data_IF_748106459146
#
_entry.id   IF_748106459146
#
_cell.length_a   1.000
_cell.length_b   1.000
_cell.length_c   1.000
_cell.angle_alpha   90.00
_cell.angle_beta   90.00
_cell.angle_gamma   90.00
#
_symmetry.space_group_name_H-M   'P 1'
#
loop_
_entity.id
_entity.type
_entity.pdbx_description
1 polymer ?
#
# COMPACT_ATOMS: atom_id res chain seq x y z
N UNK A 1 -22.27 -31.61 -13.13
CA UNK A 1 -21.17 -31.20 -13.34
C UNK A 1 -20.34 -29.84 -12.24
N UNK A 2 -19.62 -30.26 -11.65
CA UNK A 2 -19.01 -28.92 -11.19
C UNK A 2 -17.95 -29.13 -11.32
N UNK A 3 -17.46 -27.18 -11.99
CA UNK A 3 -16.81 -26.94 -11.98
C UNK A 3 -15.68 -26.34 -11.05
N UNK A 4 -14.36 -26.79 -10.67
CA UNK A 4 -13.39 -26.19 -9.48
C UNK A 4 -13.37 -24.36 -10.32
N UNK A 5 -13.08 -23.80 -8.93
CA UNK A 5 -12.59 -22.56 -8.95
C UNK A 5 -11.50 -22.68 -9.66
N UNK A 6 -10.37 -23.02 -9.80
CA UNK A 6 -8.80 -23.06 -10.47
C UNK A 6 -9.71 -23.29 -12.27
N UNK A 7 -10.89 -23.39 -12.44
CA UNK A 7 -10.74 -23.97 -13.49
C UNK A 7 -11.57 -22.81 -14.47
N UNK A 8 -11.58 -21.89 -13.30
CA UNK A 8 -12.61 -20.73 -13.65
C UNK A 8 -11.06 -19.56 -14.96
N UNK A 9 -11.82 -19.40 -16.59
CA UNK A 9 -11.21 -17.90 -16.94
C UNK A 9 -10.45 -16.70 -15.67
N UNK A 10 -9.77 -16.48 -16.39
CA UNK A 10 -8.58 -15.00 -15.47
C UNK A 10 -9.98 -13.86 -15.17
N UNK A 11 -10.57 -13.88 -16.31
CA UNK A 11 -11.16 -13.07 -16.26
C UNK A 11 -12.79 -12.99 -15.27
N UNK A 12 -13.01 -14.13 -15.43
CA UNK A 12 -14.42 -14.55 -14.18
C UNK A 12 -14.12 -14.62 -12.87
N UNK A 13 -12.55 -14.71 -12.41
CA UNK A 13 -12.20 -14.89 -11.48
C UNK A 13 -11.49 -13.42 -11.41
N UNK A 14 -10.99 -12.80 -11.47
CA UNK A 14 -10.98 -10.78 -11.37
C UNK A 14 -12.69 -10.57 -10.93
N UNK A 15 -13.74 -10.84 -11.62
CA UNK A 15 -15.06 -10.29 -11.77
C UNK A 15 -15.50 -10.82 -10.24
N UNK A 16 -15.44 -11.77 -10.14
CA UNK A 16 -15.64 -12.61 -8.80
C UNK A 16 -15.21 -11.77 -7.49
N UNK A 17 -13.85 -11.94 -7.79
CA UNK A 17 -13.09 -11.23 -6.88
C UNK A 17 -12.90 -10.09 -6.63
N UNK A 18 -13.89 -8.94 -7.40
CA UNK A 18 -13.76 -7.62 -7.89
C UNK A 18 -13.59 -6.71 -6.45
N UNK A 19 -14.51 -6.94 -5.96
CA UNK A 19 -15.36 -6.52 -3.95
C UNK A 19 -14.24 -6.97 -3.44
N UNK A 20 -13.85 -8.00 -3.20
CA UNK A 20 -13.04 -8.55 -2.31
C UNK A 20 -11.34 -8.22 -1.98
N UNK A 21 -11.07 -7.52 -0.59
CA UNK A 21 -9.06 -6.78 -0.76
C UNK A 21 -8.65 -8.06 -1.11
N UNK A 22 -7.91 -7.68 -2.35
CA UNK A 22 -6.64 -8.21 -2.82
C UNK A 22 -5.36 -8.84 -1.47
N UNK A 23 -5.52 -8.23 -0.03
CA UNK A 23 -5.01 -9.25 0.93
C UNK A 23 -5.78 -10.58 1.50
N UNK A 24 -6.69 -10.35 1.36
CA UNK A 24 -8.04 -11.37 1.56
C UNK A 24 -7.88 -12.67 0.99
N UNK A 25 -7.61 -12.28 -0.55
CA UNK A 25 -7.63 -13.50 -1.42
C UNK A 25 -6.24 -14.03 -1.63
N UNK A 26 -5.18 -12.95 -1.65
CA UNK A 26 -3.69 -13.56 -1.17
C UNK A 26 -3.34 -14.05 -0.26
N UNK A 27 -3.94 -14.10 1.01
CA UNK A 27 -4.15 -15.39 2.32
C UNK A 27 -4.78 -16.39 2.13
N UNK A 28 -6.14 -16.26 1.65
CA UNK A 28 -7.20 -17.13 1.31
C UNK A 28 -6.72 -18.29 0.56
N UNK A 29 -6.09 -18.06 -0.56
CA UNK A 29 -5.39 -18.65 -1.65
C UNK A 29 -4.23 -19.09 -1.41
N UNK A 30 -3.15 -18.36 -0.09
CA UNK A 30 -2.43 -18.78 -0.18
C UNK A 30 -1.95 -20.16 0.02
N UNK A 31 -1.01 -20.84 -1.11
CA UNK A 31 -0.99 -22.61 -1.20
C UNK A 31 -1.96 -23.20 -2.08
N UNK A 32 -2.88 -22.79 -2.62
CA UNK A 32 -3.88 -23.23 -2.96
C UNK A 32 -3.72 -23.48 -4.90
N UNK A 33 -2.98 -22.77 -5.50
CA UNK A 33 -2.47 -23.04 -7.34
C UNK A 33 -1.06 -21.93 -7.37
N UNK A 34 -0.63 -22.41 -8.37
CA UNK A 34 0.17 -21.77 -8.59
C UNK A 34 -0.20 -20.65 -9.65
N UNK A 35 -1.58 -21.26 -10.34
CA UNK A 35 -1.80 -20.04 -10.91
C UNK A 35 -2.19 -18.73 -10.34
N UNK A 36 -3.06 -18.76 -9.28
CA UNK A 36 -3.54 -18.10 -8.08
C UNK A 36 -2.17 -16.83 -8.25
N UNK A 37 -1.39 -17.58 -7.54
CA UNK A 37 -0.50 -17.03 -6.87
C UNK A 37 0.45 -15.96 -8.28
N UNK A 38 0.34 -16.19 -9.98
CA UNK A 38 0.44 -16.04 -10.90
C UNK A 38 -0.19 -14.65 -11.04
N UNK A 39 -1.58 -14.96 -11.11
CA UNK A 39 -2.81 -13.97 -11.19
C UNK A 39 -2.70 -12.31 -10.28
N UNK A 40 -2.77 -13.28 -9.28
CA UNK A 40 -2.24 -12.29 -8.21
C UNK A 40 -1.60 -11.06 -7.91
N UNK A 41 -0.23 -11.79 -8.64
CA UNK A 41 1.15 -11.04 -9.00
C UNK A 41 0.80 -10.50 -10.39
N UNK A 42 -0.28 -10.38 -11.19
CA UNK A 42 0.17 -9.84 -12.49
C UNK A 42 -0.88 -8.48 -12.56
N UNK A 43 -1.92 -8.93 -10.70
CA UNK A 43 -2.34 -7.32 -10.73
C UNK A 43 -1.83 -6.15 -10.39
N UNK A 44 -1.92 -4.63 -11.42
CA UNK A 44 -0.91 -3.88 -11.10
C UNK A 44 -1.52 -3.01 -10.42
N UNK A 45 -1.30 -1.41 -9.59
CA UNK A 45 -1.43 -0.89 -9.07
C UNK A 45 -2.63 -1.18 -7.21
N UNK A 46 -2.34 -1.91 -6.53
CA UNK A 46 -2.96 -2.67 -5.48
C UNK A 46 -3.28 -1.06 -4.58
N UNK A 47 -4.29 -1.38 -4.04
CA UNK A 47 -4.70 -0.30 -3.07
C UNK A 47 -4.27 -1.10 -1.70
N UNK A 48 -3.96 -0.13 -0.40
CA UNK A 48 -3.83 -1.20 0.97
C UNK A 48 -4.40 0.25 1.86
N UNK A 49 -5.59 -0.34 2.64
CA UNK A 49 -5.77 0.54 3.85
C UNK A 49 -5.79 -0.32 4.73
N UNK A 50 -4.71 0.00 6.07
CA UNK A 50 -3.85 -0.26 6.85
C UNK A 50 -5.11 0.81 7.91
N UNK A 51 -5.77 -0.41 9.15
CA UNK A 51 -6.79 -0.26 10.23
C UNK A 51 -5.90 -0.35 11.35
N UNK A 52 -6.27 -0.29 12.44
CA UNK A 52 -6.40 -0.62 13.47
C UNK A 52 -6.22 -2.22 13.72
N UNK A 53 -5.37 -2.12 14.84
CA UNK A 53 -5.21 -4.24 15.15
C UNK A 53 -5.22 -4.93 13.91
N UNK A 54 -4.40 -4.73 12.38
CA UNK A 54 -4.67 -5.49 12.09
C UNK A 54 -2.20 -6.27 11.95
N UNK A 55 -2.23 -7.08 12.07
CA UNK A 55 -0.96 -7.78 12.06
C UNK A 55 -0.17 -7.67 10.50
N UNK A 56 0.69 -6.38 10.74
CA UNK A 56 1.23 -6.28 9.28
C UNK A 56 2.53 -7.58 8.71
N UNK A 57 2.84 -8.54 9.51
CA UNK A 57 3.72 -9.28 9.80
C UNK A 57 3.93 -9.97 8.15
N UNK A 58 4.49 -9.81 7.30
CA UNK A 58 4.89 -9.70 6.09
C UNK A 58 3.37 -9.50 5.05
N UNK A 59 3.46 -8.53 4.52
CA UNK A 59 2.41 -7.86 3.75
C UNK A 59 2.96 -8.41 2.44
N UNK A 60 2.44 -9.87 1.83
CA UNK A 60 2.94 -10.42 0.45
C UNK A 60 3.01 -9.43 -0.36
N UNK A 61 3.45 -9.33 -1.41
CA UNK A 61 2.74 -8.08 -2.89
C UNK A 61 3.44 -6.90 -2.19
N UNK A 62 4.06 -6.44 -1.22
CA UNK A 62 4.60 -5.15 -0.42
C UNK A 62 5.37 -4.13 -1.76
N UNK A 63 5.98 -5.01 -2.94
CA UNK A 63 6.28 -4.34 -4.14
C UNK A 63 5.33 -3.68 -4.80
N UNK A 64 3.91 -4.50 -4.82
CA UNK A 64 3.04 -4.06 -6.16
C UNK A 64 2.14 -3.49 -5.32
N UNK A 65 2.01 -2.83 -3.95
CA UNK A 65 1.42 -1.65 -3.74
C UNK A 65 1.40 -0.18 -3.83
N UNK A 66 1.31 0.20 -5.07
CA UNK A 66 0.88 1.34 -5.15
C UNK A 66 0.06 2.63 -4.53
N UNK A 67 -0.79 2.02 -3.55
CA UNK A 67 -1.08 3.13 -2.87
C UNK A 67 -1.71 2.76 -1.95
N UNK A 68 -1.14 3.80 -0.41
CA UNK A 68 -1.38 2.97 0.31
C UNK A 68 -2.45 4.33 1.79
N UNK A 69 -3.65 4.19 2.64
CA UNK A 69 -4.10 5.30 3.10
C UNK A 69 -3.75 4.29 4.61
N UNK A 70 -3.33 5.10 5.67
CA UNK A 70 -3.22 4.65 6.47
C UNK A 70 -4.10 5.31 7.59
N UNK A 71 -5.31 4.61 8.60
CA UNK A 71 -6.16 5.37 9.28
C UNK A 71 -6.04 4.94 10.72
N UNK A 72 -4.79 4.70 10.96
CA UNK A 72 -4.54 4.04 12.55
C UNK A 72 -3.63 4.58 13.06
N UNK A 73 -3.12 4.66 14.40
CA UNK A 73 -1.77 5.48 15.14
C UNK A 73 -0.70 4.43 15.04
N UNK A 74 -0.76 3.00 14.97
CA UNK A 74 -0.17 2.15 15.02
C UNK A 74 1.40 2.09 14.31
N UNK A 75 2.54 2.01 14.59
CA UNK A 75 4.00 1.70 13.82
C UNK A 75 3.71 1.29 12.48
N UNK A 76 3.07 1.89 11.78
CA UNK A 76 3.53 1.12 10.32
C UNK A 76 5.16 1.22 9.85
N UNK A 77 5.71 0.29 9.35
CA UNK A 77 7.00 -0.26 8.56
C UNK A 77 7.28 0.39 6.92
N UNK A 78 7.32 1.79 6.55
CA UNK A 78 7.14 2.34 5.08
C UNK A 78 7.93 1.70 4.25
N UNK A 79 9.09 1.25 4.72
CA UNK A 79 10.23 0.87 3.21
C UNK A 79 10.24 -0.60 2.60
N UNK A 80 9.10 -1.42 3.03
CA UNK A 80 9.08 -2.36 2.28
C UNK A 80 7.95 -2.51 1.04
N UNK A 81 7.40 -0.97 0.58
CA UNK A 81 6.62 -0.38 -0.09
C UNK A 81 7.28 0.51 -1.36
N UNK A 82 8.58 -0.15 -1.95
CA UNK A 82 9.29 0.76 -2.87
C UNK A 82 8.90 1.32 -4.31
N UNK A 83 7.51 0.79 -4.60
CA UNK A 83 6.62 1.16 -5.60
C UNK A 83 5.58 2.28 -5.08
N UNK A 84 5.36 2.12 -4.09
CA UNK A 84 4.00 3.38 -3.47
C UNK A 84 4.48 4.94 -3.70
N UNK A 85 3.02 5.38 -4.93
CA UNK A 85 2.60 6.23 -5.76
C UNK A 85 1.98 6.84 -4.91
N UNK A 86 1.39 6.72 -3.90
CA UNK A 86 0.26 7.41 -3.13
C UNK A 86 -0.06 7.18 -1.90
N UNK A 87 0.61 8.00 -0.77
CA UNK A 87 0.51 7.86 0.77
C UNK A 87 -0.63 8.83 1.19
N UNK A 88 -1.95 8.14 1.81
CA UNK A 88 -2.74 9.06 2.40
C UNK A 88 -2.43 8.47 4.20
N UNK A 89 -2.53 9.78 4.91
CA UNK A 89 -2.20 9.40 6.21
C UNK A 89 -3.77 10.36 7.05
N UNK A 90 -4.72 9.66 7.09
CA UNK A 90 -5.61 10.08 7.79
C UNK A 90 -5.36 10.54 9.29
N UNK A 91 -4.52 9.55 9.82
CA UNK A 91 -3.83 9.54 11.42
C UNK A 91 -2.30 9.67 10.80
N UNK A 92 -1.75 11.06 11.97
CA UNK A 92 -0.16 10.45 11.36
C UNK A 92 0.71 10.61 12.94
N UNK A 93 1.59 10.26 13.26
CA UNK A 93 2.20 10.22 13.79
C UNK A 93 3.94 10.44 13.71
N UNK A 94 4.46 10.82 14.64
CA UNK A 94 5.75 11.20 14.37
C UNK A 94 6.71 10.10 13.37
N UNK A 95 6.71 9.07 14.02
CA UNK A 95 7.25 7.62 13.39
C UNK A 95 6.95 7.29 11.73
N UNK A 96 5.58 7.95 11.38
CA UNK A 96 5.41 7.52 9.92
C UNK A 96 5.78 9.42 9.08
N UNK A 97 5.89 9.89 9.87
CA UNK A 97 6.75 11.40 9.05
C UNK A 97 7.69 11.16 9.05
N UNK A 98 8.77 10.88 10.13
CA UNK A 98 9.85 10.38 9.57
C UNK A 98 10.45 9.49 8.81
N UNK A 99 9.35 8.28 8.59
CA UNK A 99 9.54 7.35 7.41
C UNK A 99 9.54 8.31 6.03
N UNK A 100 8.45 9.07 5.55
CA UNK A 100 8.03 10.13 4.60
C UNK A 100 9.58 10.32 3.80
N UNK A 101 10.45 9.65 3.43
CA UNK A 101 12.07 10.23 2.79
C UNK A 101 12.17 9.85 1.38
N UNK A 102 12.19 10.99 0.54
CA UNK A 102 12.68 10.72 -0.86
C UNK A 102 13.74 9.19 -1.07
N UNK A 103 14.70 8.60 -0.05
CA UNK A 103 15.17 7.13 0.03
C UNK A 103 14.19 6.56 0.45
N UNK A 104 13.23 6.39 0.96
CA UNK A 104 12.51 5.09 1.37
C UNK A 104 11.16 5.72 0.57
N UNK A 105 10.76 6.10 0.17
CA UNK A 105 9.65 6.69 -0.96
C UNK A 105 10.02 6.91 -2.36
N UNK A 106 10.80 6.58 -2.99
CA UNK A 106 11.50 6.75 -4.33
C UNK A 106 10.27 7.82 -5.02
N UNK A 107 9.32 6.64 -5.70
CA UNK A 107 8.11 6.96 -6.73
C UNK A 107 7.06 7.74 -6.27
N UNK A 108 7.12 8.37 -5.09
CA UNK A 108 5.91 9.05 -4.33
C UNK A 108 5.56 10.30 -5.25
N UNK A 109 4.15 10.59 -5.39
CA UNK A 109 4.08 11.19 -6.14
C UNK A 109 2.53 12.01 -6.07
N UNK A 110 2.16 11.49 -4.62
CA UNK A 110 0.68 11.82 -4.23
C UNK A 110 1.32 11.64 -3.02
N UNK A 111 0.73 12.69 -2.10
CA UNK A 111 1.25 12.88 -0.48
C UNK A 111 -0.31 13.50 0.51
N UNK A 112 -1.06 12.92 1.07
CA UNK A 112 -1.89 13.84 1.99
C UNK A 112 -1.36 13.36 3.19
N UNK A 113 -1.63 14.60 4.35
CA UNK A 113 -1.33 14.48 5.64
C UNK A 113 -2.61 14.99 6.23
N UNK A 114 -3.02 14.98 7.83
CA UNK A 114 -3.77 15.61 8.48
C UNK A 114 -3.56 17.01 8.87
N UNK A 115 -4.53 17.73 8.56
CA UNK A 115 -4.25 19.52 9.02
C UNK A 115 -3.65 19.68 10.74
N UNK A 116 -4.16 18.62 11.45
CA UNK A 116 -4.29 19.00 12.72
C UNK A 116 -2.86 18.71 13.81
N UNK A 117 -1.51 18.33 12.39
CA UNK A 117 0.03 18.32 13.04
C UNK A 117 1.04 19.05 12.99
N UNK A 118 0.78 19.66 14.00
CA UNK A 118 2.13 21.00 14.37
C UNK A 118 3.64 20.14 14.87
N UNK A 119 4.79 19.70 13.76
CA UNK A 119 5.87 19.18 14.46
C UNK A 119 6.79 19.21 14.17
N UNK A 120 8.38 18.90 14.60
CA UNK A 120 9.33 19.23 14.18
C UNK A 120 9.34 18.63 12.67
N UNK A 121 8.94 17.10 12.35
CA UNK A 121 8.93 16.28 11.32
C UNK A 121 8.11 16.65 10.28
N UNK A 122 7.37 17.75 10.46
CA UNK A 122 6.48 17.89 9.80
C UNK A 122 6.99 19.51 8.88
N UNK A 123 8.07 20.16 9.64
CA UNK A 123 8.53 21.41 9.25
C UNK A 123 9.85 20.64 8.29
N UNK A 124 10.76 19.53 8.70
CA UNK A 124 11.44 18.88 8.07
C UNK A 124 10.74 18.33 6.52
N UNK A 125 9.86 17.50 6.97
CA UNK A 125 8.85 16.89 5.81
C UNK A 125 8.64 18.14 4.93
N UNK A 126 7.94 19.22 4.99
CA UNK A 126 7.83 20.13 4.13
C UNK A 126 9.03 20.31 3.21
N UNK A 127 10.30 20.63 4.34
CA UNK A 127 12.02 21.78 3.49
C UNK A 127 12.16 20.23 2.78
N UNK A 128 12.08 18.92 2.87
CA UNK A 128 12.43 17.99 1.99
C UNK A 128 11.35 18.19 0.30
N UNK A 129 9.97 18.14 0.95
CA UNK A 129 9.21 18.85 -0.12
C UNK A 129 9.78 19.68 -1.23
N UNK A 130 10.03 20.86 -0.80
CA UNK A 130 9.83 22.21 -1.21
C UNK A 130 11.52 22.14 -1.34
N UNK A 131 12.43 21.03 -1.61
CA UNK A 131 14.12 21.07 -1.85
C UNK A 131 13.92 20.29 -2.86
N UNK A 132 12.59 19.70 -3.53
CA UNK A 132 12.77 18.85 -4.87
C UNK A 132 13.41 17.37 -4.62
N UNK A 133 13.59 17.20 -3.55
CA UNK A 133 14.30 15.57 -2.57
C UNK A 133 12.99 14.96 -3.19
N UNK A 134 11.57 15.27 -3.52
CA UNK A 134 10.51 14.11 -4.37
C UNK A 134 10.45 14.54 -5.91
N UNK A 135 11.16 13.89 -6.56
CA UNK A 135 11.44 14.33 -8.13
C UNK A 135 9.97 13.83 -8.91
N UNK A 136 8.92 13.41 -7.75
CA UNK A 136 7.40 12.91 -8.92
C UNK A 136 6.66 12.90 -7.96
N UNK A 137 6.75 13.90 -7.09
CA UNK A 137 5.37 14.68 -6.00
C UNK A 137 4.98 16.26 -6.82
N UNK A 138 3.60 15.66 -6.58
CA UNK A 138 2.52 16.81 -7.15
C UNK A 138 2.06 17.31 -6.21
N UNK A 139 1.49 18.42 -6.35
CA UNK A 139 1.22 19.46 -5.42
C UNK A 139 -0.37 19.86 -5.77
#
# INVERSE_FOLDING_TARGET
MFTLLENLPNELIIEIFGYTKICDISFGFWNLNTRFNQLIRSLKYISLILTRNQTYEKILLSEQITRIVIVTLDNIYLKPFINLRSLKLNLATENHLKQIQSNILPNLVYLSLPLSFDSRSIKQLASEVFSNRFIYLRF
#
